data_IF_426747142545
#
_entry.id   IF_426747142545
#
_cell.length_a   1.000
_cell.length_b   1.000
_cell.length_c   1.000
_cell.angle_alpha   90.00
_cell.angle_beta   90.00
_cell.angle_gamma   90.00
#
_symmetry.space_group_name_H-M   'P 1'
#
loop_
_entity.id
_entity.type
_entity.pdbx_description
1 polymer ?
#
# COMPACT_ATOMS: atom_id res chain seq x y z
N UNK A 1 -28.42 -73.88 -15.81
CA UNK A 1 -28.04 -74.36 -14.55
C UNK A 1 -27.15 -73.62 -13.91
N UNK A 2 -26.92 -73.28 -12.52
CA UNK A 2 -25.91 -71.90 -12.11
C UNK A 2 -26.75 -70.47 -11.82
N UNK A 3 -27.93 -70.20 -11.26
CA UNK A 3 -27.60 -69.82 -9.84
C UNK A 3 -27.36 -67.95 -9.48
N UNK A 4 -28.63 -67.23 -9.59
CA UNK A 4 -28.56 -66.09 -8.67
C UNK A 4 -28.13 -66.50 -7.63
N UNK A 5 -27.89 -65.51 -6.64
CA UNK A 5 -27.96 -64.95 -4.70
C UNK A 5 -26.88 -64.55 -4.21
N UNK A 6 -27.19 -63.01 -3.89
CA UNK A 6 -27.07 -62.33 -2.68
C UNK A 6 -25.82 -62.34 -2.27
N UNK A 7 -25.40 -60.57 -1.80
CA UNK A 7 -25.34 -59.98 -0.93
C UNK A 7 -23.82 -60.20 0.43
N UNK A 8 -23.98 -59.07 1.22
CA UNK A 8 -22.72 -58.24 2.14
C UNK A 8 -21.17 -58.34 1.52
N UNK A 9 -20.48 -57.43 2.36
CA UNK A 9 -20.37 -56.40 2.86
C UNK A 9 -19.13 -55.64 2.10
N UNK A 10 -19.26 -54.32 1.73
CA UNK A 10 -18.73 -53.38 1.89
C UNK A 10 -18.33 -52.05 2.64
N UNK A 11 -17.93 -52.25 4.02
CA UNK A 11 -17.90 -51.27 4.61
C UNK A 11 -17.31 -49.99 3.99
N UNK A 12 -17.75 -49.13 3.17
CA UNK A 12 -16.94 -47.56 3.09
C UNK A 12 -16.88 -46.75 3.90
N UNK A 13 -16.42 -46.98 5.18
CA UNK A 13 -15.76 -45.97 6.04
C UNK A 13 -15.88 -44.70 4.95
N UNK A 14 -16.39 -43.97 5.67
CA UNK A 14 -17.12 -42.18 4.88
C UNK A 14 -16.09 -41.59 6.07
N UNK A 15 -14.59 -41.64 5.75
CA UNK A 15 -13.76 -40.43 6.87
C UNK A 15 -14.18 -39.40 6.35
N UNK A 16 -15.02 -38.62 7.19
CA UNK A 16 -15.32 -37.24 6.83
C UNK A 16 -14.11 -36.31 7.35
N UNK A 17 -13.23 -35.99 6.29
CA UNK A 17 -12.64 -35.21 6.48
C UNK A 17 -12.59 -33.89 7.17
N UNK A 18 -12.75 -33.66 8.25
CA UNK A 18 -12.78 -32.38 8.84
C UNK A 18 -11.97 -31.59 7.97
N UNK A 19 -11.95 -30.84 7.25
CA UNK A 19 -11.20 -29.64 7.08
C UNK A 19 -11.49 -28.39 7.93
N UNK A 20 -10.27 -28.46 8.84
CA UNK A 20 -10.37 -27.41 9.82
C UNK A 20 -9.87 -26.08 8.51
N UNK A 21 -11.30 -25.54 8.46
CA UNK A 21 -10.96 -24.09 7.79
C UNK A 21 -9.72 -23.54 8.85
N UNK A 22 -8.76 -23.12 8.32
CA UNK A 22 -7.39 -22.45 9.37
C UNK A 22 -8.11 -21.02 8.65
N UNK A 23 -8.77 -20.10 9.13
CA UNK A 23 -9.11 -19.05 9.02
C UNK A 23 -7.71 -17.99 8.81
N UNK A 24 -8.33 -17.52 7.39
CA UNK A 24 -6.75 -17.15 6.62
C UNK A 24 -6.59 -15.76 7.64
N UNK A 25 -5.27 -15.07 8.41
CA UNK A 25 -5.35 -14.52 9.12
C UNK A 25 -5.33 -13.26 8.34
N UNK A 26 -6.56 -12.36 8.72
CA UNK A 26 -6.95 -11.12 7.62
C UNK A 26 -5.61 -10.12 7.98
N UNK A 27 -4.36 -9.90 7.55
CA UNK A 27 -2.88 -8.88 7.49
C UNK A 27 -3.40 -8.15 6.10
N UNK A 28 -2.84 -7.15 6.34
CA UNK A 28 -2.67 -6.23 5.66
C UNK A 28 -0.95 -5.58 5.52
N UNK A 29 -0.62 -6.25 4.44
CA UNK A 29 1.55 -5.38 4.47
C UNK A 29 1.09 -4.14 3.25
N UNK A 30 1.61 -3.32 4.46
CA UNK A 30 1.94 -1.87 3.95
C UNK A 30 3.56 -1.46 3.59
N UNK A 31 3.74 -1.23 2.64
CA UNK A 31 4.86 -0.20 2.50
C UNK A 31 5.10 1.19 2.11
N UNK A 32 5.53 1.99 2.91
CA UNK A 32 5.52 3.72 3.16
C UNK A 32 6.83 4.31 3.06
N UNK A 33 6.99 5.33 3.06
CA UNK A 33 7.80 6.37 3.42
C UNK A 33 8.19 6.36 5.07
N UNK A 34 9.60 6.28 5.77
CA UNK A 34 9.86 6.30 7.13
C UNK A 34 8.99 8.24 7.83
N UNK A 35 8.84 7.99 8.74
CA UNK A 35 8.37 9.05 9.30
C UNK A 35 7.33 9.75 8.56
N UNK A 36 6.38 8.78 8.00
CA UNK A 36 4.89 9.41 6.99
C UNK A 36 3.57 9.03 7.40
N UNK A 37 3.35 8.08 8.65
CA UNK A 37 2.25 7.78 9.57
C UNK A 37 2.48 8.43 10.77
N UNK A 38 1.32 8.31 11.76
CA UNK A 38 1.19 8.32 12.79
C UNK A 38 1.18 6.81 13.25
N UNK A 39 1.77 6.67 14.14
CA UNK A 39 1.82 5.10 14.73
C UNK A 39 0.79 4.46 15.16
N UNK A 40 0.22 5.52 15.85
CA UNK A 40 -1.48 5.07 16.31
C UNK A 40 -2.34 4.83 15.47
N UNK A 41 -2.26 5.28 14.30
CA UNK A 41 -3.33 4.74 12.91
C UNK A 41 -3.10 3.33 12.90
N UNK A 42 -2.29 2.62 12.75
CA UNK A 42 -2.10 1.27 12.55
C UNK A 42 -2.25 0.40 13.37
N UNK A 43 -2.86 0.70 14.70
CA UNK A 43 -3.38 0.65 16.09
C UNK A 43 -5.02 0.42 15.92
N UNK A 44 -5.68 1.86 15.72
CA UNK A 44 -6.54 2.36 15.88
C UNK A 44 -7.83 1.59 14.91
N UNK A 45 -6.79 1.38 13.24
CA UNK A 45 -7.06 0.43 11.97
C UNK A 45 -7.28 -0.82 12.33
N UNK A 46 -6.11 -1.23 13.27
CA UNK A 46 -6.55 -2.87 13.99
C UNK A 46 -7.78 -3.16 14.74
N UNK A 47 -7.64 -2.17 15.61
CA UNK A 47 -8.71 -1.89 16.72
C UNK A 47 -10.30 -1.95 15.79
N UNK A 48 -10.70 -1.04 15.32
CA UNK A 48 -11.99 -0.94 14.40
C UNK A 48 -11.96 -2.42 13.46
N UNK A 49 -11.37 -2.97 12.59
CA UNK A 49 -11.25 -3.66 11.65
C UNK A 49 -11.40 -5.11 11.97
N UNK A 50 -10.39 -5.36 12.96
CA UNK A 50 -9.84 -6.73 13.33
C UNK A 50 -8.29 -7.34 12.25
N UNK A 51 -8.64 -6.49 10.90
CA UNK A 51 -6.75 -6.80 10.42
C UNK A 51 -5.73 -6.31 10.63
N UNK A 52 -4.81 -6.79 10.97
CA UNK A 52 -4.08 -6.50 11.82
C UNK A 52 -2.83 -5.88 10.40
N UNK A 53 -2.18 -5.23 10.59
CA UNK A 53 -1.07 -4.46 9.49
C UNK A 53 0.34 -5.07 10.12
N UNK A 54 0.53 -5.11 8.97
CA UNK A 54 2.26 -5.53 8.75
C UNK A 54 2.90 -3.93 7.58
N UNK A 55 3.46 -3.25 8.78
CA UNK A 55 4.04 -2.29 8.29
C UNK A 55 5.43 -2.22 7.82
N UNK A 56 6.11 -1.95 6.85
CA UNK A 56 7.56 -1.75 6.56
C UNK A 56 7.64 -0.14 6.09
N UNK A 57 8.83 0.33 6.08
CA UNK A 57 9.22 1.15 5.52
C UNK A 57 10.37 1.34 4.71
N UNK A 58 10.55 2.97 3.46
CA UNK A 58 11.46 2.74 2.80
C UNK A 58 11.89 4.26 2.61
N UNK A 59 13.30 4.74 2.07
CA UNK A 59 13.50 5.95 2.14
C UNK A 59 13.78 6.66 0.94
N UNK A 60 13.54 5.80 -0.60
CA UNK A 60 13.70 6.03 -1.45
C UNK A 60 12.58 5.17 -2.55
N UNK A 61 12.26 5.91 -3.62
CA UNK A 61 11.34 5.61 -4.71
C UNK A 61 12.08 4.72 -5.51
N UNK A 62 13.14 4.05 -5.45
CA UNK A 62 14.14 3.39 -5.93
C UNK A 62 13.82 1.84 -5.56
N UNK A 63 14.37 1.95 -4.30
CA UNK A 63 13.86 1.01 -3.40
C UNK A 63 12.51 0.63 -3.00
N UNK A 64 11.89 1.29 -3.54
CA UNK A 64 10.82 0.52 -3.70
C UNK A 64 10.54 0.22 -5.24
N UNK A 65 10.30 0.60 -5.96
CA UNK A 65 10.35 0.67 -7.62
C UNK A 65 10.95 -0.92 -7.88
N UNK A 66 12.52 -1.24 -7.32
CA UNK A 66 13.09 -2.25 -7.88
C UNK A 66 12.28 -4.11 -6.86
N UNK A 67 11.48 -3.01 -5.61
CA UNK A 67 10.74 -4.42 -5.05
C UNK A 67 9.61 -5.01 -6.06
N UNK A 68 9.19 -3.94 -6.27
CA UNK A 68 7.65 -4.18 -7.24
C UNK A 68 7.95 -4.70 -8.42
N UNK A 69 8.87 -4.41 -9.35
CA UNK A 69 9.62 -4.98 -10.62
C UNK A 69 9.97 -6.22 -10.75
N UNK A 70 10.64 -6.40 -9.38
CA UNK A 70 11.12 -7.87 -9.72
C UNK A 70 10.00 -8.76 -9.26
N UNK A 71 8.88 -8.53 -8.65
CA UNK A 71 7.30 -9.53 -8.85
C UNK A 71 7.59 -10.06 -7.78
N UNK A 72 6.21 -9.93 -7.07
CA UNK A 72 5.77 -10.94 -5.61
C UNK A 72 6.55 -10.24 -4.93
N UNK A 73 6.23 -8.36 -4.59
CA UNK A 73 6.80 -7.92 -3.52
C UNK A 73 5.86 -8.07 -2.26
N UNK A 74 5.27 -9.42 -1.70
CA UNK A 74 4.26 -9.13 -0.82
C UNK A 74 3.58 -7.94 -0.21
N UNK A 75 3.32 -7.07 -1.16
CA UNK A 75 2.54 -5.76 -0.12
C UNK A 75 1.46 -5.62 -0.98
N UNK A 76 0.33 -5.15 -0.28
CA UNK A 76 -1.00 -4.96 -0.57
C UNK A 76 -1.30 -3.68 -1.32
N UNK A 77 -0.57 -2.61 -0.04
CA UNK A 77 -0.25 -0.93 -0.10
C UNK A 77 1.02 -0.75 0.03
N UNK A 78 1.13 0.06 -1.48
CA UNK A 78 2.24 0.87 -0.81
C UNK A 78 2.17 1.90 -1.41
N UNK A 79 2.76 2.87 -1.19
CA UNK A 79 2.65 4.74 -1.02
C UNK A 79 4.12 5.78 -2.02
N UNK A 80 4.04 5.20 -3.76
CA UNK A 80 4.86 6.02 -4.41
C UNK A 80 5.04 7.31 -4.58
N UNK A 81 5.79 7.85 -4.88
CA UNK A 81 5.72 9.15 -5.60
C UNK A 81 5.04 9.15 -7.06
N UNK A 82 4.23 10.69 -7.29
CA UNK A 82 3.28 10.51 -8.37
C UNK A 82 4.27 9.79 -9.81
N UNK A 83 5.24 10.47 -10.04
CA UNK A 83 6.11 10.07 -10.84
C UNK A 83 7.32 9.04 -11.15
N UNK A 84 7.03 8.10 -10.29
CA UNK A 84 7.52 6.76 -10.12
C UNK A 84 5.81 6.07 -10.14
N UNK A 85 4.69 6.37 -9.69
CA UNK A 85 3.78 5.62 -10.44
C UNK A 85 3.42 5.43 -11.45
N UNK A 86 3.35 6.80 -12.02
CA UNK A 86 3.38 6.84 -13.85
C UNK A 86 3.98 5.84 -14.34
N UNK A 87 5.04 5.22 -14.23
CA UNK A 87 6.05 4.52 -15.13
C UNK A 87 5.41 3.09 -14.43
N UNK A 88 5.05 2.99 -13.50
CA UNK A 88 5.32 1.78 -12.65
C UNK A 88 3.33 1.20 -13.32
N UNK A 89 2.78 2.31 -13.41
CA UNK A 89 1.40 1.91 -14.21
C UNK A 89 1.42 1.51 -15.44
N UNK A 90 2.44 1.86 -15.90
CA UNK A 90 2.92 1.45 -17.74
C UNK A 90 3.36 -0.04 -17.75
N UNK A 91 4.41 -0.58 -16.33
CA UNK A 91 4.47 -1.46 -16.57
C UNK A 91 3.83 -2.30 -16.01
N UNK A 92 2.69 -2.45 -15.80
CA UNK A 92 1.86 -3.44 -15.31
C UNK A 92 1.63 -3.78 -13.60
N UNK A 93 2.43 -3.05 -12.80
CA UNK A 93 2.51 -3.78 -11.66
C UNK A 93 1.42 -3.18 -10.43
N UNK A 94 0.49 -2.52 -11.05
CA UNK A 94 -1.28 -2.27 -10.34
C UNK A 94 -2.39 -2.32 -11.13
N UNK A 95 -3.05 -2.87 -9.71
CA UNK A 95 -4.61 -2.79 -10.27
C UNK A 95 -4.92 -1.76 -9.97
N UNK A 96 -6.04 -1.30 -11.01
CA UNK A 96 -7.32 0.01 -11.06
C UNK A 96 -7.77 -0.46 -9.56
N UNK A 97 -8.13 0.69 -9.05
CA UNK A 97 -9.09 0.90 -7.47
C UNK A 97 -10.62 0.48 -8.40
N UNK A 98 -10.92 -0.40 -7.07
CA UNK A 98 -12.35 -0.14 -7.18
C UNK A 98 -13.05 0.98 -6.53
N UNK A 99 -13.56 2.42 -7.01
CA UNK A 99 -13.69 3.10 -6.76
C UNK A 99 -14.95 3.15 -5.37
N UNK A 100 -16.19 2.10 -6.05
CA UNK A 100 -17.12 1.80 -5.29
C UNK A 100 -17.17 1.38 -3.51
N UNK A 101 -15.88 0.44 -3.68
CA UNK A 101 -15.65 0.67 -2.31
C UNK A 101 -14.58 1.55 -1.36
N UNK A 102 -14.62 2.47 -2.03
CA UNK A 102 -13.90 3.66 -1.15
C UNK A 102 -15.01 4.86 -0.79
N UNK A 103 -15.76 4.82 0.22
CA UNK A 103 -16.85 5.71 0.93
C UNK A 103 -16.48 6.84 0.93
N UNK A 104 -15.04 6.84 1.34
CA UNK A 104 -14.31 8.24 1.46
C UNK A 104 -13.53 8.81 0.43
N UNK A 105 -13.99 8.09 -0.89
CA UNK A 105 -13.08 9.11 -1.62
C UNK A 105 -13.25 10.38 -1.87
N UNK A 106 -14.47 10.66 -1.87
CA UNK A 106 -15.32 12.39 -2.20
C UNK A 106 -14.26 13.48 -1.34
N UNK A 107 -13.88 12.86 0.03
CA UNK A 107 -12.95 13.71 0.78
C UNK A 107 -11.46 14.32 -0.07
N UNK A 108 -11.27 13.83 -0.96
CA UNK A 108 -10.05 14.37 -1.58
C UNK A 108 -9.67 15.66 -2.13
N UNK A 109 -8.87 16.23 -1.78
CA UNK A 109 -8.48 18.00 -2.14
C UNK A 109 -8.33 17.96 -3.92
N UNK A 110 -9.14 18.34 -4.05
CA UNK A 110 -9.09 18.76 -5.82
C UNK A 110 -8.44 19.28 -6.40
N UNK A 111 -7.80 20.12 -6.02
CA UNK A 111 -6.30 20.97 -6.52
C UNK A 111 -5.45 19.96 -6.30
N UNK A 112 -4.94 19.15 -5.65
CA UNK A 112 -3.95 17.88 -5.43
C UNK A 112 -4.18 17.21 -6.52
N UNK A 113 -5.52 16.28 -6.61
CA UNK A 113 -5.91 15.76 -7.99
C UNK A 113 -5.63 15.89 -9.32
N UNK A 114 -6.12 17.20 -9.46
CA UNK A 114 -5.97 17.89 -10.51
C UNK A 114 -3.93 18.17 -10.90
N UNK A 115 -3.34 18.30 -10.12
CA UNK A 115 -2.15 18.37 -10.24
C UNK A 115 -1.34 17.30 -10.87
N UNK A 116 -1.79 15.97 -10.11
CA UNK A 116 -1.60 14.67 -10.28
C UNK A 116 -1.85 14.36 -11.93
N UNK A 117 -3.22 14.52 -12.20
CA UNK A 117 -3.53 14.70 -14.05
C UNK A 117 -2.22 14.85 -15.20
N UNK A 118 -1.82 15.45 -14.61
CA UNK A 118 -0.32 15.62 -15.58
C UNK A 118 0.69 14.56 -15.67
N UNK A 119 0.60 13.53 -14.96
CA UNK A 119 1.27 12.77 -14.97
C UNK A 119 0.66 11.17 -15.54
N UNK A 120 -0.65 11.55 -16.13
CA UNK A 120 -1.56 10.35 -16.68
C UNK A 120 -2.41 10.10 -15.68
N UNK A 121 -3.81 9.18 -15.72
CA UNK A 121 -4.54 8.69 -15.23
C UNK A 121 -4.18 7.90 -13.80
N UNK A 122 -3.55 8.64 -12.67
CA UNK A 122 -3.12 8.26 -11.47
C UNK A 122 -4.12 8.09 -10.82
N UNK A 123 -5.33 8.81 -10.76
CA UNK A 123 -6.43 8.89 -9.77
C UNK A 123 -7.30 7.45 -10.44
N UNK A 124 -6.78 7.15 -11.01
CA UNK A 124 -7.50 5.50 -11.02
C UNK A 124 -7.32 4.40 -10.56
N UNK A 125 -5.68 4.47 -10.35
CA UNK A 125 -4.84 3.54 -9.02
C UNK A 125 -4.79 3.64 -8.15
N UNK A 126 -4.49 5.08 -7.78
CA UNK A 126 -4.63 5.10 -6.41
C UNK A 126 -5.12 6.87 -5.72
N UNK A 127 -5.19 6.76 -4.46
CA UNK A 127 -5.48 7.68 -3.96
C UNK A 127 -4.53 8.41 -3.25
N UNK A 128 -4.82 9.99 -3.15
CA UNK A 128 -3.55 11.09 -2.84
C UNK A 128 -3.27 10.82 -1.34
N UNK A 129 -1.92 10.33 -0.48
CA UNK A 129 -1.87 10.55 0.63
C UNK A 129 -1.24 11.99 1.52
N UNK A 130 0.06 12.39 0.51
CA UNK A 130 0.58 13.49 1.16
C UNK A 130 1.05 13.59 0.27
N UNK A 131 1.44 15.17 0.40
CA UNK A 131 2.48 15.77 -0.94
C UNK A 131 3.10 16.85 -0.01
N UNK A 132 3.92 17.66 -1.07
CA UNK A 132 5.27 18.63 -0.18
C UNK A 132 5.73 19.01 -1.55
N UNK A 133 6.50 19.81 -0.65
CA UNK A 133 7.53 20.28 -1.61
C UNK A 133 9.31 20.29 -1.56
N UNK A 134 9.94 19.78 -2.02
CA UNK A 134 11.64 19.83 -1.93
C UNK A 134 12.13 21.38 -1.81
N UNK A 135 12.49 21.38 -0.49
CA UNK A 135 13.33 22.38 -0.20
C UNK A 135 14.75 22.82 0.49
N UNK A 136 15.15 23.85 1.27
CA UNK A 136 16.32 24.43 1.87
C UNK A 136 16.27 24.17 2.97
N UNK A 137 16.38 23.46 4.04
CA UNK A 137 16.01 23.14 6.19
C UNK A 137 17.46 23.76 6.52
N UNK A 138 17.72 24.71 7.24
CA UNK A 138 18.97 25.23 7.62
C UNK A 138 18.91 25.50 9.15
N UNK A 139 20.13 25.52 9.96
CA UNK A 139 20.25 25.71 11.00
C UNK A 139 20.02 27.63 11.18
N UNK A 140 19.50 28.75 10.92
CA UNK A 140 19.63 30.14 11.37
C UNK A 140 20.82 30.48 12.09
N UNK A 141 20.80 29.86 13.80
CA UNK A 141 21.68 30.53 14.18
C UNK A 141 23.06 29.73 13.95
N UNK A 142 23.47 29.42 13.25
CA UNK A 142 24.55 28.67 12.17
C UNK A 142 25.12 29.43 11.63
N UNK A 143 24.29 30.21 10.41
CA UNK A 143 23.94 30.73 9.49
C UNK A 143 24.36 31.98 10.39
N UNK A 144 23.91 32.74 11.15
CA UNK A 144 24.38 33.89 11.88
C UNK A 144 25.52 33.89 12.26
N UNK A 145 26.11 32.71 13.12
CA UNK A 145 27.22 32.83 13.35
C UNK A 145 28.39 32.92 12.43
N UNK A 146 28.37 32.33 11.17
CA UNK A 146 28.98 32.51 10.16
C UNK A 146 29.18 33.61 9.19
N UNK A 147 27.65 34.14 9.06
CA UNK A 147 28.13 35.23 8.21
C UNK A 147 26.38 35.79 8.55
N UNK A 148 27.08 36.95 9.47
CA UNK A 148 25.83 37.88 9.92
C UNK A 148 25.30 38.70 8.69
N UNK A 149 23.97 38.79 8.59
CA UNK A 149 22.73 39.19 7.71
C UNK A 149 23.06 37.86 6.22
N UNK A 150 23.14 37.23 6.31
CA UNK A 150 23.38 36.37 5.09
C UNK A 150 21.50 36.46 5.04
N UNK A 151 21.20 36.11 2.65
CA UNK A 151 20.06 36.44 2.66
C UNK A 151 19.51 34.94 2.04
N UNK A 152 19.00 34.69 3.51
CA UNK A 152 18.48 33.32 3.75
C UNK A 152 17.00 33.49 2.97
N UNK A 153 16.51 34.06 2.42
CA UNK A 153 15.13 34.53 2.13
C UNK A 153 15.52 34.71 0.21
N UNK A 154 15.94 34.60 -0.43
CA UNK A 154 16.53 35.03 -1.75
C UNK A 154 16.71 33.44 -2.75
N UNK A 155 15.50 33.15 -3.04
CA UNK A 155 15.57 32.26 -4.02
C UNK A 155 16.12 32.65 -5.45
N UNK A 156 17.42 32.89 -5.37
CA UNK A 156 17.99 33.43 -6.94
C UNK A 156 18.35 31.92 -7.07
#
# INVERSE_FOLDING_TARGET
MKIKVKSLLIASALTCSVQIAVAEENVVHVYNWSDYIDEQVNTDFTAATGIKVVYDVFDSNEVLEAKLLAGGSGYDVVVPSAGFLARQIQAGVFQKLDKSKLSNIGNMWDVVEQRVEQFGPLNEYSVNWMWGTTGLGYNEGMINERMENAPTTSLA
#
